data_IF_571410851830
#
_entry.id   IF_571410851830
#
_cell.length_a   1.000
_cell.length_b   1.000
_cell.length_c   1.000
_cell.angle_alpha   90.00
_cell.angle_beta   90.00
_cell.angle_gamma   90.00
#
_symmetry.space_group_name_H-M   'P 1'
#
loop_
_entity.id
_entity.type
_entity.pdbx_description
1 polymer ?
#
# COMPACT_ATOMS: atom_id res chain seq x y z
N UNK A 1 -9.61 0.17 5.33
CA UNK A 1 -10.05 0.53 3.81
C UNK A 1 -11.46 0.01 4.31
N UNK A 2 -12.09 1.08 3.17
CA UNK A 2 -13.84 0.97 2.91
C UNK A 2 -14.28 -0.28 2.20
N UNK A 3 -13.29 -0.19 1.07
CA UNK A 3 -13.46 -1.56 -0.10
C UNK A 3 -12.09 -1.96 -0.03
N UNK A 4 -12.22 -3.16 -1.25
CA UNK A 4 -10.90 -4.16 -1.17
C UNK A 4 -10.17 -2.66 -3.06
N UNK A 5 -8.98 -2.64 -2.11
CA UNK A 5 -8.03 -1.75 -3.11
C UNK A 5 -6.77 -2.58 -3.77
N UNK A 6 -7.08 -2.65 -4.88
CA UNK A 6 -5.48 -3.43 -5.74
C UNK A 6 -4.61 -2.19 -6.45
N UNK A 7 -3.35 -1.71 -5.79
CA UNK A 7 -2.84 -1.17 -6.44
C UNK A 7 -1.50 -1.36 -7.21
N UNK A 8 -0.83 -0.65 -8.03
CA UNK A 8 0.67 -0.67 -8.40
C UNK A 8 1.51 0.80 -8.14
N UNK A 9 2.78 0.48 -7.85
CA UNK A 9 3.02 1.44 -7.73
C UNK A 9 4.20 1.89 -8.44
N UNK A 10 3.79 3.65 -8.82
CA UNK A 10 4.42 4.19 -10.04
C UNK A 10 5.66 4.66 -9.22
N UNK A 11 5.80 5.25 -8.20
CA UNK A 11 6.86 5.54 -7.60
C UNK A 11 6.56 6.02 -6.32
N UNK A 12 8.34 6.53 -5.97
CA UNK A 12 7.99 6.67 -4.26
C UNK A 12 8.25 5.25 -2.98
N UNK A 13 8.25 5.40 -2.25
CA UNK A 13 7.96 4.53 -1.44
C UNK A 13 7.39 4.31 0.02
N UNK A 14 6.60 3.34 0.28
CA UNK A 14 6.31 3.43 1.55
C UNK A 14 6.03 2.24 2.21
N UNK A 15 5.79 2.14 3.60
CA UNK A 15 5.68 0.73 4.79
C UNK A 15 4.39 1.17 4.97
N UNK A 16 3.66 -0.11 4.89
CA UNK A 16 1.88 -0.53 5.11
C UNK A 16 2.36 -1.36 6.37
N UNK A 17 1.79 -0.94 7.77
CA UNK A 17 1.58 -1.58 8.91
C UNK A 17 0.54 -1.77 8.66
N UNK A 18 -0.12 -3.67 9.75
CA UNK A 18 -1.11 -3.82 9.62
C UNK A 18 -1.09 -5.04 10.54
N UNK A 19 -2.56 -5.49 11.64
CA UNK A 19 -1.93 -6.18 12.07
C UNK A 19 -1.36 -7.89 11.83
N UNK A 20 -0.52 -8.50 12.64
CA UNK A 20 -0.01 -9.72 11.78
C UNK A 20 1.67 -9.16 11.08
N UNK A 21 1.86 -7.72 10.52
CA UNK A 21 3.21 -7.59 10.49
C UNK A 21 2.99 -6.28 9.18
N UNK A 22 3.96 -6.12 8.48
CA UNK A 22 4.41 -4.89 7.84
C UNK A 22 4.53 -5.02 6.45
N UNK A 23 4.57 -4.32 5.34
CA UNK A 23 5.48 -4.97 3.85
C UNK A 23 5.97 -3.24 3.49
N UNK A 24 6.96 -3.31 3.06
CA UNK A 24 7.46 -1.85 2.76
C UNK A 24 7.15 -2.11 0.40
N UNK A 25 6.05 -1.09 0.11
CA UNK A 25 6.39 -1.25 -1.79
C UNK A 25 6.72 0.13 -2.26
N UNK A 26 7.56 -0.53 -3.38
CA UNK A 26 8.54 -0.05 -4.03
C UNK A 26 7.78 0.68 -5.38
N UNK A 27 8.54 1.25 -6.12
CA UNK A 27 7.96 1.39 -7.85
C UNK A 27 8.16 -0.53 -8.22
N UNK A 28 6.92 -0.41 -8.94
CA UNK A 28 6.63 -2.18 -9.75
C UNK A 28 6.40 -3.03 -8.93
N UNK A 29 5.31 -2.75 -7.61
CA UNK A 29 4.75 -3.53 -7.12
C UNK A 29 3.66 -3.39 -6.70
N UNK A 30 3.07 -4.78 -7.07
CA UNK A 30 2.00 -4.05 -6.89
C UNK A 30 0.99 -5.43 -5.67
N UNK A 31 -0.08 -4.54 -4.49
CA UNK A 31 -0.69 -4.42 -3.61
C UNK A 31 -1.75 -5.18 -3.49
N UNK A 32 -2.19 -5.68 -2.64
CA UNK A 32 -3.98 -5.57 -2.56
C UNK A 32 -4.26 -5.78 -1.14
N UNK A 33 -5.07 -4.53 -0.92
CA UNK A 33 -5.58 -4.37 0.64
C UNK A 33 -7.01 -4.68 0.72
N UNK A 34 -7.58 -5.42 1.74
CA UNK A 34 -9.03 -5.86 1.65
C UNK A 34 -9.65 -4.97 2.28
N UNK A 35 -10.68 -5.02 2.08
CA UNK A 35 -11.74 -4.24 2.79
C UNK A 35 -11.83 -4.58 4.19
N UNK A 36 -11.93 -3.56 5.07
CA UNK A 36 -11.66 -3.81 6.52
C UNK A 36 -10.39 -3.91 7.12
N UNK A 37 -8.96 -3.83 6.45
CA UNK A 37 -7.98 -4.12 7.12
C UNK A 37 -7.67 -2.72 7.38
N UNK A 38 -7.44 -2.61 8.72
CA UNK A 38 -6.35 -1.16 9.02
C UNK A 38 -5.30 -1.28 8.87
N UNK A 39 -4.96 -0.38 7.95
CA UNK A 39 -3.51 -0.31 7.98
C UNK A 39 -2.80 1.17 8.24
N UNK A 40 -1.64 1.19 8.26
CA UNK A 40 -0.77 2.56 8.91
C UNK A 40 -0.09 2.58 7.70
N UNK A 41 -0.09 3.45 7.04
CA UNK A 41 1.00 4.40 5.99
C UNK A 41 2.12 5.22 6.49
N UNK A 42 3.29 4.66 5.80
CA UNK A 42 4.15 5.53 6.60
C UNK A 42 5.18 5.93 4.90
N UNK A 43 5.14 7.31 4.94
CA UNK A 43 5.17 7.30 3.43
C UNK A 43 6.81 7.94 3.66
N UNK A 44 8.07 7.39 3.11
CA UNK A 44 9.44 7.61 3.19
C UNK A 44 9.86 8.21 2.18
N UNK A 45 9.03 8.47 1.03
CA UNK A 45 9.17 9.32 -0.83
C UNK A 45 8.03 9.51 -1.17
N UNK A 46 7.56 10.60 -1.39
CA UNK A 46 6.50 10.65 -2.28
C UNK A 46 5.67 9.86 -3.16
N UNK A 47 4.46 8.82 -2.65
CA UNK A 47 4.13 8.10 -3.69
C UNK A 47 2.96 8.22 -4.81
N UNK A 48 2.91 7.73 -5.89
CA UNK A 48 2.25 7.95 -6.56
C UNK A 48 1.89 6.43 -6.92
N UNK A 49 0.64 5.49 -6.87
CA UNK A 49 -0.04 4.47 -7.62
C UNK A 49 -1.18 4.36 -8.25
N UNK A 50 -1.12 3.18 -9.23
CA UNK A 50 -2.65 3.38 -10.11
C UNK A 50 -3.33 2.55 -9.05
N UNK A 51 -4.82 2.56 -8.73
CA UNK A 51 -5.90 1.60 -8.26
C UNK A 51 -6.44 1.14 -9.68
N UNK A 52 -6.73 -0.52 -9.48
CA UNK A 52 -7.43 -1.11 -10.03
C UNK A 52 -8.93 -1.22 -10.19
#
# INVERSE_FOLDING_TARGET
>A
YDHNETALVIYGCATLRYPGGEVTVRPGDLFFCPKGLHTHWIVHEKIKKYEF
#
